data_IF_327043410069
#
_entry.id   IF_327043410069
#
_cell.length_a   1.000
_cell.length_b   1.000
_cell.length_c   1.000
_cell.angle_alpha   90.00
_cell.angle_beta   90.00
_cell.angle_gamma   90.00
#
_symmetry.space_group_name_H-M   'P 1'
#
loop_
_entity.id
_entity.type
_entity.pdbx_description
1 polymer ?
#
# COMPACT_ATOMS: atom_id res chain seq x y z
N UNK A 1 -14.96 9.98 -6.34
CA UNK A 1 -14.00 10.31 -6.43
C UNK A 1 -13.67 9.95 -4.70
N UNK A 2 -12.21 8.62 -5.15
CA UNK A 2 -11.68 8.48 -3.67
C UNK A 2 -10.74 9.91 -3.19
N UNK A 3 -11.17 10.02 -1.80
CA UNK A 3 -9.72 10.80 -1.41
C UNK A 3 -9.36 10.34 -0.52
N UNK A 4 -7.81 10.07 -1.25
CA UNK A 4 -6.46 9.79 -0.19
C UNK A 4 -5.96 10.47 0.86
N UNK A 5 -5.57 9.11 1.58
CA UNK A 5 -4.95 10.05 2.94
C UNK A 5 -3.74 9.10 3.09
N UNK A 6 -2.63 9.77 3.78
CA UNK A 6 -1.89 8.86 4.09
C UNK A 6 -1.89 7.57 5.54
N UNK A 7 -1.61 6.71 4.98
CA UNK A 7 -2.07 5.74 6.00
C UNK A 7 -3.46 4.62 5.38
N UNK A 8 -4.13 5.10 4.44
CA UNK A 8 -4.76 4.58 3.58
C UNK A 8 -4.53 3.26 3.33
N UNK A 9 -5.46 2.09 3.13
CA UNK A 9 -5.40 1.05 2.19
C UNK A 9 -6.52 1.30 0.91
N UNK A 10 -6.01 1.40 -0.36
CA UNK A 10 -6.98 1.89 -1.21
C UNK A 10 -6.86 0.64 -2.66
N UNK A 11 -7.66 0.59 -3.12
CA UNK A 11 -8.11 -0.43 -4.22
C UNK A 11 -7.66 0.13 -5.78
N UNK A 12 -6.59 -0.18 -6.03
CA UNK A 12 -6.15 -0.05 -7.31
C UNK A 12 -6.18 -0.91 -8.69
N UNK A 13 -6.35 -0.70 -9.95
CA UNK A 13 -6.47 -1.71 -11.10
C UNK A 13 -4.78 -1.92 -10.97
N UNK A 14 -4.27 -3.27 -11.21
CA UNK A 14 -2.91 -3.84 -11.30
C UNK A 14 -2.94 -4.37 -12.72
N UNK A 15 -2.68 -3.59 -13.71
CA UNK A 15 -2.39 -4.34 -15.01
C UNK A 15 -0.82 -5.23 -14.68
N UNK A 16 -0.98 -6.78 -14.88
CA UNK A 16 0.44 -7.08 -14.62
C UNK A 16 0.75 -7.45 -16.20
N UNK A 17 0.17 -8.34 -16.87
CA UNK A 17 0.76 -9.13 -17.94
C UNK A 17 -0.25 -8.75 -18.90
N UNK A 18 -1.77 -8.95 -18.69
CA UNK A 18 -2.91 -8.39 -19.23
C UNK A 18 -3.54 -7.32 -18.67
N UNK A 19 -3.53 -6.21 -19.61
CA UNK A 19 -4.36 -5.13 -19.05
C UNK A 19 -6.08 -5.67 -19.39
N UNK A 20 -6.50 -6.12 -20.30
CA UNK A 20 -7.92 -6.56 -20.01
C UNK A 20 -8.81 -6.87 -18.75
N UNK A 21 -7.42 -7.69 -18.02
CA UNK A 21 -8.04 -8.38 -17.34
C UNK A 21 -7.46 -7.91 -16.11
N UNK A 22 -7.39 -6.49 -15.67
CA UNK A 22 -7.02 -5.65 -14.60
C UNK A 22 -7.34 -6.42 -13.51
N UNK A 23 -7.46 -6.80 -12.24
CA UNK A 23 -7.57 -6.79 -11.18
C UNK A 23 -7.62 -5.54 -9.97
N UNK A 24 -8.57 -5.97 -9.51
CA UNK A 24 -8.34 -4.72 -8.07
C UNK A 24 -7.56 -4.97 -7.06
N UNK A 25 -6.25 -4.60 -6.67
CA UNK A 25 -5.02 -4.95 -5.74
C UNK A 25 -5.75 -3.46 -4.58
N UNK A 26 -4.73 -4.09 -3.64
CA UNK A 26 -4.74 -3.42 -2.49
C UNK A 26 -3.22 -2.39 -2.27
N UNK A 27 -3.18 -1.73 -2.22
CA UNK A 27 -1.81 -0.36 -2.35
C UNK A 27 -1.98 0.39 -0.83
N UNK A 28 -1.02 0.63 -0.31
CA UNK A 28 -0.47 1.43 0.88
C UNK A 28 -0.11 2.73 0.61
N UNK A 29 -1.13 3.87 1.04
CA UNK A 29 -0.96 5.05 0.60
C UNK A 29 0.32 5.86 1.50
N UNK A 30 1.93 6.15 1.08
CA UNK A 30 2.59 6.36 1.68
C UNK A 30 2.84 8.03 2.14
N UNK A 31 2.32 8.64 0.90
CA UNK A 31 2.93 10.41 0.69
C UNK A 31 2.63 10.10 -0.52
N UNK A 32 1.82 11.92 -0.56
CA UNK A 32 1.36 12.90 -1.59
C UNK A 32 3.15 12.80 -2.18
N UNK A 33 2.59 12.89 -3.75
CA UNK A 33 3.80 13.56 -4.28
C UNK A 33 3.72 14.99 -5.54
N UNK A 34 2.54 15.46 -5.08
CA UNK A 34 2.25 16.79 -5.58
C UNK A 34 1.05 16.55 -6.77
N UNK A 35 -0.11 16.73 -6.80
CA UNK A 35 -1.50 17.36 -7.74
C UNK A 35 -1.85 15.66 -8.25
N UNK A 36 -2.18 15.88 -6.99
CA UNK A 36 -3.27 13.98 -6.75
C UNK A 36 -2.18 12.91 -7.59
N UNK A 37 -0.93 12.88 -7.30
CA UNK A 37 -0.29 12.16 -7.37
C UNK A 37 0.30 11.47 -5.95
N UNK A 38 0.63 10.43 -5.95
CA UNK A 38 0.59 9.52 -4.46
C UNK A 38 1.61 8.70 -4.69
N UNK A 39 2.83 8.29 -3.33
CA UNK A 39 3.71 7.62 -3.44
C UNK A 39 3.06 6.31 -2.82
N UNK A 40 2.98 5.09 -2.95
CA UNK A 40 2.43 4.07 -2.61
C UNK A 40 3.01 3.03 -2.34
N UNK A 41 2.89 1.61 -1.75
CA UNK A 41 3.45 0.59 -1.87
C UNK A 41 2.05 -0.71 -1.85
N UNK A 42 3.09 -1.58 -2.61
CA UNK A 42 2.23 -2.79 -3.40
C UNK A 42 1.87 -3.83 -1.69
N UNK A 43 1.09 -4.35 -1.57
CA UNK A 43 0.27 -5.19 -0.71
C UNK A 43 -0.13 -6.47 -1.39
N UNK A 44 0.16 -7.39 -1.25
CA UNK A 44 -0.29 -8.73 -1.37
C UNK A 44 -0.46 -9.81 -0.05
N UNK A 45 -1.21 -10.76 -0.39
CA UNK A 45 -1.33 -11.79 0.31
C UNK A 45 -0.83 -13.15 0.61
N UNK A 46 0.29 -12.83 -0.05
CA UNK A 46 1.67 -13.76 0.09
C UNK A 46 2.42 -13.07 -0.26
N UNK A 47 3.88 -13.02 0.51
CA UNK A 47 4.73 -12.09 0.39
C UNK A 47 5.93 -13.01 -0.49
N UNK A 48 5.77 -14.28 -0.97
CA UNK A 48 6.73 -15.17 -0.88
C UNK A 48 7.98 -14.94 -0.39
N UNK A 49 8.99 -14.84 -0.50
CA UNK A 49 10.60 -15.05 -0.27
C UNK A 49 11.04 -13.47 0.19
N UNK A 50 10.21 -12.38 0.59
CA UNK A 50 10.27 -10.94 0.41
C UNK A 50 10.41 -10.94 1.90
N UNK A 51 11.90 -10.45 2.46
CA UNK A 51 12.29 -10.63 4.13
C UNK A 51 11.78 -9.16 4.92
N UNK A 52 11.55 -8.38 3.46
CA UNK A 52 10.71 -6.87 4.18
C UNK A 52 9.64 -7.14 4.51
N UNK A 53 8.96 -7.46 3.62
CA UNK A 53 7.19 -7.61 3.75
C UNK A 53 7.05 -7.54 5.01
N UNK A 54 5.71 -6.85 5.41
CA UNK A 54 5.64 -6.55 6.89
C UNK A 54 4.05 -6.85 6.38
N UNK A 55 3.93 -7.45 7.52
CA UNK A 55 2.46 -8.42 8.09
C UNK A 55 1.58 -7.80 8.54
N UNK A 56 0.30 -7.62 8.15
CA UNK A 56 -0.84 -6.55 8.38
C UNK A 56 -1.95 -7.15 8.89
N UNK A 57 -2.68 -7.26 10.17
CA UNK A 57 -3.64 -8.14 10.41
C UNK A 57 -4.85 -6.90 11.02
N UNK A 58 -6.20 -7.47 11.12
CA UNK A 58 -7.36 -6.80 11.66
C UNK A 58 -6.72 -5.85 12.91
N UNK A 59 -5.98 -6.28 13.51
CA UNK A 59 -5.92 -5.23 14.61
C UNK A 59 -4.72 -4.07 14.68
N UNK A 60 -4.28 -4.19 13.27
CA UNK A 60 -3.67 -2.78 12.69
C UNK A 60 -4.33 -1.84 12.05
N UNK A 61 -5.71 -1.94 12.30
CA UNK A 61 -6.30 -1.21 11.51
C UNK A 61 -7.24 -0.22 12.09
N UNK A 62 -6.77 1.31 12.01
CA UNK A 62 -7.96 2.22 13.08
C UNK A 62 -9.30 1.83 12.38
N UNK A 63 -9.67 2.35 11.01
CA UNK A 63 -10.87 1.69 10.85
C UNK A 63 -10.62 1.05 9.08
N UNK A 64 -12.07 0.67 8.88
CA UNK A 64 -11.66 -0.65 7.68
C UNK A 64 -11.07 -2.03 8.08
N UNK A 65 -10.98 -2.76 7.00
CA UNK A 65 -10.34 -4.39 7.15
C UNK A 65 -10.01 -4.42 5.58
N UNK A 66 -9.00 -5.33 5.33
CA UNK A 66 -8.87 -6.33 4.70
C UNK A 66 -10.04 -7.73 4.29
N UNK A 67 -9.92 -7.81 5.26
CA UNK A 67 -10.93 -9.47 5.84
C UNK A 67 -9.66 -10.24 5.62
N UNK A 68 -8.70 -10.49 5.27
CA UNK A 68 -7.86 -11.41 5.16
C UNK A 68 -5.87 -10.82 6.06
N UNK A 69 -5.16 -11.79 6.51
CA UNK A 69 -3.85 -11.34 6.47
C UNK A 69 -3.04 -10.79 5.49
N UNK A 70 -2.48 -9.53 4.94
CA UNK A 70 -1.51 -9.55 3.62
C UNK A 70 -0.43 -8.76 4.39
N UNK A 71 -0.25 -8.54 3.57
CA UNK A 71 1.55 -8.06 3.76
C UNK A 71 1.98 -6.91 2.67
N UNK A 72 2.46 -5.61 3.16
CA UNK A 72 3.15 -4.66 2.60
C UNK A 72 4.26 -4.87 2.07
N UNK A 73 4.73 -4.02 1.22
CA UNK A 73 6.49 -4.61 0.74
C UNK A 73 6.88 -3.73 0.56
N UNK A 74 7.61 -3.13 1.35
CA UNK A 74 8.09 -1.61 1.76
C UNK A 74 8.99 -1.36 0.30
N UNK A 75 9.83 -2.27 -0.42
CA UNK A 75 10.93 -2.01 -1.46
C UNK A 75 10.02 -2.15 -2.98
N UNK A 76 8.42 -2.65 -2.51
CA UNK A 76 7.73 -2.05 -3.97
C UNK A 76 6.99 -0.89 -4.07
N UNK A 77 7.66 -0.05 -4.16
CA UNK A 77 7.25 1.81 -4.23
C UNK A 77 6.81 1.61 -5.54
N UNK A 78 5.79 2.75 -5.87
CA UNK A 78 5.22 2.93 -7.09
C UNK A 78 4.69 4.54 -7.13
N UNK A 79 4.25 4.95 -8.04
CA UNK A 79 3.48 6.53 -7.86
C UNK A 79 2.45 6.22 -8.38
N UNK A 80 0.86 6.50 -8.26
CA UNK A 80 -0.66 6.68 -8.60
C UNK A 80 -1.38 7.97 -8.30
N UNK A 81 -1.78 8.23 -9.22
CA UNK A 81 -2.58 9.24 -9.93
C UNK A 81 -3.85 9.36 -8.90
N UNK A 82 -4.14 10.18 -7.79
CA UNK A 82 -6.26 9.97 -7.65
C UNK A 82 -6.50 9.19 -8.34
N UNK A 83 -6.75 9.37 -9.50
CA UNK A 83 -7.72 8.86 -10.27
C UNK A 83 -8.21 7.76 -10.35
N UNK A 84 -6.70 6.46 -10.34
CA UNK A 84 -7.16 5.22 -10.68
C UNK A 84 -6.85 4.66 -9.25
N UNK A 85 -7.60 5.61 -7.85
CA UNK A 85 -8.10 4.86 -6.85
C UNK A 85 -9.31 4.55 -6.70
N UNK A 86 -9.94 3.45 -7.02
CA UNK A 86 -11.42 3.08 -6.25
C UNK A 86 -12.23 3.10 -5.62
N UNK A 87 -11.27 2.66 -4.52
CA UNK A 87 -12.08 2.20 -3.37
C UNK A 87 -10.89 2.80 -2.11
N UNK A 88 -11.60 4.04 -0.86
CA UNK A 88 -10.65 3.49 0.15
C UNK A 88 -11.14 2.41 0.96
N UNK A 89 -10.97 1.29 1.61
CA UNK A 89 -11.08 0.04 2.60
C UNK A 89 -10.35 0.35 3.81
N UNK A 90 -9.89 1.00 4.48
CA UNK A 90 -9.14 1.22 5.30
C UNK A 90 -8.35 1.93 5.66
N UNK A 91 -7.83 2.46 6.95
CA UNK A 91 -6.89 2.99 7.60
C UNK A 91 -6.28 2.53 8.10
N UNK A 92 -4.71 2.70 8.51
CA UNK A 92 -3.71 1.43 9.53
C UNK A 92 -3.59 2.63 10.47
N UNK A 93 -3.24 1.70 11.93
CA UNK A 93 -2.70 2.65 12.73
C UNK A 93 -1.86 3.44 12.46
N UNK A 94 -1.55 3.70 13.53
CA UNK A 94 -0.42 5.07 13.65
C UNK A 94 0.86 4.29 13.49
N UNK A 95 0.84 3.65 14.46
CA UNK A 95 2.17 2.70 14.65
C UNK A 95 2.62 1.89 13.78
N UNK A 96 1.34 1.43 13.07
CA UNK A 96 1.82 0.68 11.88
C UNK A 96 2.23 1.46 10.55
N UNK A 97 2.00 2.58 10.96
CA UNK A 97 2.31 3.11 9.40
C UNK A 97 3.37 3.35 10.08
N UNK A 98 3.74 4.03 11.16
CA UNK A 98 5.55 4.67 11.43
C UNK A 98 6.15 3.28 10.99
N UNK A 99 6.02 2.02 11.63
CA UNK A 99 6.84 1.07 11.22
C UNK A 99 7.02 0.93 9.69
N UNK A 100 5.98 0.89 9.04
CA UNK A 100 6.24 0.66 6.95
C UNK A 100 7.20 1.94 6.78
N UNK A 101 6.66 3.06 7.01
CA UNK A 101 7.66 4.32 6.78
C UNK A 101 9.13 4.09 7.11
N UNK A 102 9.45 3.15 8.38
CA UNK A 102 10.56 3.39 8.65
C UNK A 102 11.60 2.89 8.15
N UNK A 103 10.46 0.88 7.84
CA UNK A 103 11.35 0.09 6.93
C UNK A 103 11.39 0.80 5.24
N UNK A 104 10.92 1.72 5.03
CA UNK A 104 10.99 2.15 3.41
C UNK A 104 12.16 2.70 3.66
N UNK A 105 12.25 4.18 4.29
CA UNK A 105 13.51 4.59 4.80
C UNK A 105 14.84 3.73 4.94
N UNK A 106 14.68 2.99 5.69
CA UNK A 106 15.81 1.74 5.65
C UNK A 106 16.32 0.77 4.52
N UNK A 107 15.53 0.69 3.51
CA UNK A 107 15.51 0.73 2.33
C UNK A 107 16.73 1.17 1.42
N UNK A 108 16.58 2.04 1.19
CA UNK A 108 16.17 3.28 0.37
C UNK A 108 17.88 3.68 1.32
N UNK A 109 17.97 4.08 2.31
CA UNK A 109 19.30 4.26 3.12
C UNK A 109 20.39 3.43 2.59
N UNK A 110 20.09 2.07 2.58
CA UNK A 110 20.81 0.75 3.14
C UNK A 110 21.13 0.52 1.40
N UNK A 111 20.63 1.32 0.75
CA UNK A 111 20.84 1.21 -1.26
C UNK A 111 21.21 -0.13 -1.93
N UNK A 112 20.66 -1.10 -1.38
CA UNK A 112 20.39 -2.66 -1.86
C UNK A 112 19.35 -2.93 -2.89
#
# INVERSE_FOLDING_TARGET
>A
MVTPSVGAIVLIPFPFSDLTNAKLRPAFVVAESGKDDWVCVQITSNPYADAEAIKIKESDFKTGSLQRVSYVRPGKLFTAGRIIFKRKIGMLADSKVDEIKESIINIIQSGK
#
